data_IF_347498149954
#
_entry.id   IF_347498149954
#
_cell.length_a   1.000
_cell.length_b   1.000
_cell.length_c   1.000
_cell.angle_alpha   90.00
_cell.angle_beta   90.00
_cell.angle_gamma   90.00
#
_symmetry.space_group_name_H-M   'P 1'
#
loop_
_entity.id
_entity.type
_entity.pdbx_description
1 polymer ?
#
# COMPACT_ATOMS: atom_id res chain seq x y z
N UNK A 1 -2.60 24.81 10.84
CA UNK A 1 -2.25 23.53 11.62
C UNK A 1 -1.37 22.47 10.10
N UNK A 2 -0.09 22.58 9.60
CA UNK A 2 -0.13 21.52 8.18
C UNK A 2 -0.06 20.19 9.16
N UNK A 3 -1.23 19.71 8.99
CA UNK A 3 -1.34 18.09 8.89
C UNK A 3 -0.29 17.11 7.94
N UNK A 4 0.64 16.85 8.22
CA UNK A 4 1.45 15.89 6.99
C UNK A 4 0.93 14.73 6.78
N UNK A 5 0.86 13.96 5.74
CA UNK A 5 -0.03 13.07 6.05
C UNK A 5 0.93 11.98 6.79
N UNK A 6 -0.36 10.75 7.33
CA UNK A 6 0.43 9.77 8.06
C UNK A 6 0.75 8.75 7.21
N UNK A 7 1.66 8.08 7.09
CA UNK A 7 3.29 7.09 6.62
C UNK A 7 2.82 6.03 7.42
N UNK A 8 2.65 4.76 6.64
CA UNK A 8 2.25 3.67 6.94
C UNK A 8 3.56 2.86 6.15
N UNK A 9 3.95 1.89 6.71
CA UNK A 9 4.98 0.64 6.29
C UNK A 9 3.93 -0.53 5.56
N UNK A 10 4.08 -0.84 4.31
CA UNK A 10 3.52 -1.82 3.63
C UNK A 10 4.22 -2.56 2.74
N UNK A 11 3.94 -4.25 2.52
CA UNK A 11 4.73 -4.74 2.20
C UNK A 11 3.99 -4.59 0.56
N UNK A 12 5.25 -4.38 -0.53
CA UNK A 12 4.88 -3.76 -2.01
C UNK A 12 3.80 -5.02 -2.56
N UNK A 13 3.98 -6.17 -2.46
CA UNK A 13 3.26 -6.94 -3.04
C UNK A 13 1.16 -6.94 -2.83
N UNK A 14 0.91 -6.17 -1.57
CA UNK A 14 0.16 -5.93 -1.81
C UNK A 14 -0.61 -4.76 -2.32
N UNK A 15 0.36 -3.74 -2.95
CA UNK A 15 -0.05 -2.74 -3.79
C UNK A 15 0.30 -3.30 -5.27
N UNK A 16 -0.05 -4.39 -5.44
CA UNK A 16 0.12 -4.99 -6.76
C UNK A 16 1.68 -5.65 -7.41
N UNK A 17 2.52 -5.07 -6.62
CA UNK A 17 4.25 -5.14 -7.35
C UNK A 17 4.23 -6.64 -7.70
N UNK A 18 5.12 -7.17 -8.65
CA UNK A 18 5.35 -8.62 -8.65
C UNK A 18 6.68 -8.72 -8.02
N UNK A 19 6.94 -8.64 -6.49
CA UNK A 19 7.95 -9.41 -5.08
C UNK A 19 7.70 -10.15 -4.79
N UNK A 20 6.84 -11.13 -5.32
CA UNK A 20 6.42 -12.35 -4.34
C UNK A 20 7.51 -13.63 -4.96
N UNK A 21 7.73 -14.03 -3.68
CA UNK A 21 9.07 -15.41 -4.51
C UNK A 21 8.44 -15.94 -5.35
N UNK A 22 7.23 -16.37 -6.17
CA UNK A 22 6.41 -17.11 -6.78
C UNK A 22 6.13 -15.98 -8.30
N UNK A 23 6.79 -15.07 -8.29
CA UNK A 23 6.89 -13.87 -9.65
C UNK A 23 5.39 -13.17 -9.28
N UNK A 24 4.52 -13.80 -8.30
CA UNK A 24 3.01 -12.82 -8.43
C UNK A 24 3.04 -11.63 -7.26
N UNK A 25 1.80 -11.09 -7.67
CA UNK A 25 1.38 -10.13 -5.80
C UNK A 25 0.07 -10.64 -5.51
N UNK A 26 -0.14 -9.86 -4.53
CA UNK A 26 -1.40 -9.85 -3.97
C UNK A 26 -2.15 -8.57 -3.67
N UNK A 27 -2.39 -8.18 -4.63
CA UNK A 27 -3.45 -6.42 -4.39
C UNK A 27 -4.36 -6.37 -3.73
N UNK A 28 -4.45 -6.07 -2.35
CA UNK A 28 -6.01 -5.39 -1.90
C UNK A 28 -6.45 -4.46 -2.18
N UNK A 29 -7.45 -4.90 -2.66
CA UNK A 29 -8.52 -3.49 -3.28
C UNK A 29 -8.78 -3.04 -1.66
N UNK A 30 -9.33 -3.12 -0.52
CA UNK A 30 -9.55 -2.50 0.39
C UNK A 30 -7.81 -1.51 0.72
N UNK A 31 -6.85 -1.93 0.73
CA UNK A 31 -5.59 -1.07 1.21
C UNK A 31 -5.43 -0.21 0.12
N UNK A 32 -5.56 -0.48 -0.95
CA UNK A 32 -5.31 0.53 -2.04
C UNK A 32 -6.57 1.42 -2.80
N UNK A 33 -7.70 0.61 -2.27
CA UNK A 33 -8.66 1.75 -2.88
C UNK A 33 -9.49 2.38 -1.79
N UNK A 34 -9.55 1.78 -0.13
CA UNK A 34 -10.26 2.77 0.66
C UNK A 34 -9.19 3.22 1.63
N UNK A 35 -8.32 3.00 2.08
CA UNK A 35 -7.24 3.15 3.00
C UNK A 35 -6.32 4.04 2.64
N UNK A 36 -5.96 3.46 1.32
CA UNK A 36 -5.11 4.53 0.58
C UNK A 36 -5.38 5.98 0.34
N UNK A 37 -6.23 6.27 0.55
CA UNK A 37 -7.02 7.63 0.20
C UNK A 37 -6.58 8.63 1.32
N UNK A 38 -6.00 8.32 2.64
CA UNK A 38 -6.02 8.47 3.69
C UNK A 38 -4.42 8.67 4.39
N UNK A 39 -3.64 7.64 3.98
CA UNK A 39 -2.17 7.38 4.30
C UNK A 39 -1.45 8.00 2.99
N UNK A 40 0.11 8.02 3.07
CA UNK A 40 0.94 7.84 2.39
C UNK A 40 1.66 6.12 2.95
N UNK A 41 1.91 5.58 1.64
CA UNK A 41 2.38 4.25 1.71
C UNK A 41 4.01 4.64 1.42
N UNK A 42 4.55 3.33 2.42
CA UNK A 42 6.09 3.74 2.63
C UNK A 42 6.40 2.15 2.31
#
# INVERSE_FOLDING_TARGET
MTTLPLRVGISRCLLGEKVRFDGGHKRDTFLTEVLGRYVEWV
#
